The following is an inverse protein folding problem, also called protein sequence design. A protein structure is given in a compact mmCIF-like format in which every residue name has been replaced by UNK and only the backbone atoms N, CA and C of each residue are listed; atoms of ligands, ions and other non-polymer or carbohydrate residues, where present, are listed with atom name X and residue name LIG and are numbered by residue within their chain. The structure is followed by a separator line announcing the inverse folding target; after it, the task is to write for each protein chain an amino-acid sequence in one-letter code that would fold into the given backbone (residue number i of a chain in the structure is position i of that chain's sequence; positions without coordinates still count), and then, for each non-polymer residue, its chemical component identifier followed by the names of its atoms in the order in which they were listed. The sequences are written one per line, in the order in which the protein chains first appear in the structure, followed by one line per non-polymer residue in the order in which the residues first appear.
data_IF_188223625825
#
_entry.id   IF_188223625825
#
_cell.length_a   1.000
_cell.length_b   1.000
_cell.length_c   1.000
_cell.angle_alpha   90.00
_cell.angle_beta   90.00
_cell.angle_gamma   90.00
#
_symmetry.space_group_name_H-M   'P 1'
#
loop_
_entity.id
_entity.type
_entity.pdbx_description
1 polymer ?
#
# COMPACT_ATOMS: atom_id res chain seq x y z
N UNK A 1 -22.25 -26.89 -8.84
CA UNK A 1 -22.42 -26.32 -7.52
C UNK A 1 -23.40 -27.00 -6.71
N UNK A 2 -23.25 -27.03 -5.29
CA UNK A 2 -24.17 -27.82 -4.69
C UNK A 2 -25.54 -26.52 -4.36
N UNK A 3 -26.59 -26.77 -4.01
CA UNK A 3 -27.12 -25.95 -3.28
C UNK A 3 -27.12 -25.66 -1.86
N UNK A 4 -27.91 -25.20 -1.01
CA UNK A 4 -27.69 -24.41 0.28
C UNK A 4 -27.85 -25.72 1.39
N UNK A 5 -28.66 -26.97 0.98
CA UNK A 5 -29.01 -28.30 1.40
C UNK A 5 -28.19 -29.53 0.36
N UNK A 6 -26.92 -29.10 -0.24
CA UNK A 6 -25.98 -29.90 0.02
C UNK A 6 -26.34 -30.64 -1.73
N UNK A 7 -27.50 -30.70 -2.03
CA UNK A 7 -28.12 -31.37 -3.32
C UNK A 7 -27.24 -30.56 -5.03
N UNK A 8 -27.02 -31.42 -5.44
CA UNK A 8 -26.53 -31.33 -6.89
C UNK A 8 -26.87 -32.06 -7.79
N UNK A 9 -26.95 -31.84 -9.06
CA UNK A 9 -27.36 -32.24 -10.12
C UNK A 9 -25.94 -32.40 -11.06
N UNK A 10 -25.82 -33.34 -11.76
CA UNK A 10 -24.37 -33.36 -12.82
C UNK A 10 -25.05 -33.71 -13.72
N UNK A 11 -24.93 -32.97 -14.66
CA UNK A 11 -25.36 -33.68 -16.61
C UNK A 11 -23.73 -33.98 -16.91
N UNK A 12 -24.01 -35.06 -17.30
CA UNK A 12 -22.71 -35.77 -18.24
C UNK A 12 -22.96 -36.42 -19.32
N UNK A 13 -22.14 -35.64 -20.77
CA UNK A 13 -22.80 -35.64 -21.91
C UNK A 13 -22.04 -37.41 -22.32
N UNK A 14 -20.62 -36.94 -21.69
CA UNK A 14 -20.14 -38.83 -21.78
C UNK A 14 -18.90 -38.95 -20.93
N UNK A 15 -18.27 -39.66 -20.69
CA UNK A 15 -17.31 -40.25 -20.08
C UNK A 15 -16.44 -41.26 -20.35
N UNK A 16 -15.42 -41.53 -19.86
CA UNK A 16 -14.97 -42.27 -19.72
C UNK A 16 -14.29 -43.23 -18.79
N UNK A 17 -14.07 -44.78 -18.71
CA UNK A 17 -13.17 -45.19 -16.71
C UNK A 17 -12.57 -44.89 -16.75
N UNK A 18 -11.68 -44.15 -17.20
CA UNK A 18 -10.69 -43.29 -16.40
C UNK A 18 -10.94 -42.07 -15.94
N UNK A 19 -11.87 -41.21 -16.19
CA UNK A 19 -12.89 -40.56 -15.71
C UNK A 19 -13.20 -40.44 -14.03
N UNK A 20 -12.65 -39.23 -13.07
CA UNK A 20 -13.03 -39.27 -11.65
C UNK A 20 -13.69 -37.89 -11.66
N UNK A 21 -15.11 -37.94 -10.38
CA UNK A 21 -15.20 -37.20 -10.02
C UNK A 21 -14.63 -36.77 -8.83
N UNK A 22 -14.58 -35.68 -8.55
CA UNK A 22 -14.32 -34.81 -7.18
C UNK A 22 -15.47 -34.07 -6.59
N UNK A 23 -15.38 -34.81 -5.67
CA UNK A 23 -16.14 -33.99 -4.18
C UNK A 23 -15.39 -32.94 -3.49
N UNK A 24 -15.73 -31.92 -3.76
CA UNK A 24 -15.12 -31.23 -1.78
C UNK A 24 -15.67 -30.00 -1.31
N UNK A 25 -15.42 -29.70 -0.39
CA UNK A 25 -16.14 -28.94 0.36
C UNK A 25 -14.72 -28.34 1.27
N UNK A 26 -14.93 -26.97 1.74
CA UNK A 26 -14.35 -25.99 2.79
C UNK A 26 -14.66 -27.03 4.11
N UNK A 27 -13.01 -26.80 5.21
CA UNK A 27 -13.54 -27.68 6.12
C UNK A 27 -13.59 -29.22 5.89
N UNK A 28 -13.50 -29.53 4.89
CA UNK A 28 -13.79 -31.21 4.44
C UNK A 28 -12.89 -31.98 3.66
N UNK A 29 -12.66 -33.23 3.86
CA UNK A 29 -11.55 -34.01 3.27
C UNK A 29 -12.24 -34.48 1.85
N UNK A 30 -11.59 -33.96 0.35
CA UNK A 30 -12.56 -34.30 -0.91
C UNK A 30 -12.44 -35.42 -1.32
N UNK A 31 -13.29 -36.32 -1.51
CA UNK A 31 -13.50 -37.56 -2.18
C UNK A 31 -13.53 -37.42 -3.84
N UNK A 32 -12.58 -38.78 -4.10
CA UNK A 32 -12.71 -39.17 -5.56
C UNK A 32 -13.04 -40.41 -5.74
N UNK A 33 -14.22 -40.17 -6.83
CA UNK A 33 -14.77 -41.07 -7.08
C UNK A 33 -14.76 -42.03 -8.86
N UNK A 34 -14.40 -42.84 -8.79
CA UNK A 34 -14.58 -42.84 -10.43
C UNK A 34 -15.69 -42.97 -10.77
N UNK A 35 -15.66 -42.55 -12.34
CA UNK A 35 -16.82 -42.56 -13.32
C UNK A 35 -17.89 -43.28 -13.03
N UNK A 36 -17.79 -45.02 -13.62
CA UNK A 36 -18.44 -46.29 -13.67
C UNK A 36 -19.29 -46.40 -12.18
N UNK A 37 -18.35 -45.66 -11.21
CA UNK A 37 -18.92 -45.93 -10.19
C UNK A 37 -20.17 -44.84 -9.39
N UNK A 38 -19.48 -43.38 -9.83
CA UNK A 38 -20.42 -42.61 -9.72
C UNK A 38 -22.07 -42.23 -10.36
N UNK A 39 -21.94 -43.06 -11.72
CA UNK A 39 -23.03 -43.08 -11.99
C UNK A 39 -24.03 -43.91 -11.41
N UNK A 40 -24.07 -45.05 -10.28
CA UNK A 40 -24.85 -45.90 -9.72
C UNK A 40 -25.28 -44.94 -8.46
N UNK A 41 -24.49 -43.70 -8.38
CA UNK A 41 -24.99 -42.60 -6.81
C UNK A 41 -26.17 -41.75 -7.23
N UNK A 42 -27.11 -42.39 -8.09
CA UNK A 42 -28.29 -42.06 -7.79
C UNK A 42 -29.41 -41.38 -6.87
N UNK A 43 -29.54 -40.57 -6.33
CA UNK A 43 -29.85 -40.32 -5.22
C UNK A 43 -29.08 -40.68 -3.83
N UNK A 44 -28.32 -41.00 -3.95
CA UNK A 44 -27.52 -41.46 -2.72
C UNK A 44 -26.67 -39.87 -1.99
N UNK A 45 -26.76 -39.83 -0.70
CA UNK A 45 -25.54 -39.30 0.17
C UNK A 45 -24.50 -39.67 0.29
N UNK A 46 -24.04 -38.32 -0.49
CA UNK A 46 -22.10 -38.99 0.11
C UNK A 46 -21.43 -37.73 1.01
N UNK A 47 -20.59 -38.70 2.39
CA UNK A 47 -20.74 -38.22 3.44
C UNK A 47 -19.00 -37.66 3.30
N UNK A 48 -18.69 -36.46 3.67
CA UNK A 48 -17.16 -35.65 3.32
C UNK A 48 -17.11 -35.88 5.00
N UNK A 49 -15.50 -36.17 5.15
CA UNK A 49 -14.97 -36.62 6.52
C UNK A 49 -14.53 -35.22 6.64
N UNK A 50 -14.43 -34.90 8.03
CA UNK A 50 -14.30 -33.24 8.72
C UNK A 50 -12.61 -33.25 8.58
N UNK A 51 -12.12 -32.43 7.87
CA UNK A 51 -10.59 -32.24 7.84
C UNK A 51 -10.21 -30.76 9.18
N UNK A 52 -9.49 -30.94 9.93
CA UNK A 52 -9.16 -30.01 11.28
C UNK A 52 -8.13 -29.66 10.30
N UNK A 53 -7.70 -28.51 9.85
CA UNK A 53 -6.62 -27.44 9.52
C UNK A 53 -5.79 -26.89 10.90
N UNK A 54 -4.89 -27.79 11.24
CA UNK A 54 -4.35 -27.17 12.46
C UNK A 54 -3.52 -25.55 11.68
N UNK A 55 -4.04 -24.62 11.99
CA UNK A 55 -3.62 -23.17 11.52
C UNK A 55 -2.37 -23.38 12.15
N UNK A 56 -0.81 -23.19 11.70
CA UNK A 56 0.44 -23.17 12.40
C UNK A 56 0.33 -21.79 13.12
N UNK A 57 0.45 -21.72 14.33
CA UNK A 57 0.56 -20.24 15.12
C UNK A 57 1.40 -19.52 14.18
N UNK A 58 1.27 -17.85 13.84
CA UNK A 58 1.93 -16.87 13.19
C UNK A 58 2.71 -16.20 14.53
N UNK A 59 3.55 -16.60 14.99
CA UNK A 59 4.36 -16.43 15.38
C UNK A 59 4.75 -14.35 15.10
N UNK A 60 4.15 -13.76 15.63
CA UNK A 60 4.30 -12.25 15.25
C UNK A 60 5.92 -12.05 15.87
N UNK A 61 6.76 -11.83 15.58
CA UNK A 61 7.95 -10.88 16.35
C UNK A 61 8.10 -9.59 16.12
N UNK A 62 7.71 -9.21 16.94
CA UNK A 62 8.12 -7.66 17.05
C UNK A 62 9.45 -6.96 16.48
N UNK A 63 9.13 -6.52 15.32
CA UNK A 63 10.18 -5.82 14.47
C UNK A 63 10.52 -4.44 14.80
N UNK A 64 11.80 -4.26 15.24
CA UNK A 64 12.38 -3.42 15.59
C UNK A 64 11.87 -2.16 14.67
N UNK A 65 11.16 -1.17 14.82
CA UNK A 65 10.97 -0.02 14.27
C UNK A 65 12.17 0.61 14.33
N UNK A 66 13.03 1.57 13.37
CA UNK A 66 14.07 2.72 13.38
C UNK A 66 13.44 4.01 13.04
N UNK A 67 13.47 4.73 13.47
CA UNK A 67 12.77 6.36 13.03
C UNK A 67 14.13 6.75 12.15
N UNK A 68 14.12 7.34 11.10
CA UNK A 68 15.01 8.33 10.75
C UNK A 68 14.97 9.09 9.99
N UNK A 69 16.13 10.08 10.08
CA UNK A 69 15.55 11.91 9.41
C UNK A 69 16.52 11.41 8.15
N UNK A 70 15.52 11.79 6.55
CA UNK A 70 16.22 11.75 5.45
C UNK A 70 16.10 13.18 4.79
N UNK A 71 16.67 13.44 3.67
CA UNK A 71 16.78 14.70 3.66
C UNK A 71 18.13 15.96 4.14
N UNK A 72 17.84 16.79 4.27
CA UNK A 72 18.54 17.86 4.52
C UNK A 72 18.13 17.74 6.25
N UNK A 73 19.14 17.58 6.94
CA UNK A 73 19.04 17.41 8.60
C UNK A 73 19.69 18.55 9.15
N UNK A 74 20.50 19.93 8.90
CA UNK A 74 20.73 21.10 8.97
C UNK A 74 20.35 22.50 8.31
N UNK A 75 19.94 23.13 8.83
CA UNK A 75 19.22 24.46 8.30
C UNK A 75 20.59 25.18 7.83
N UNK A 76 20.91 25.95 6.90
CA UNK A 76 21.56 26.36 6.22
C UNK A 76 20.71 27.72 5.50
N UNK A 77 20.81 28.71 6.78
CA UNK A 77 20.18 30.04 6.28
C UNK A 77 20.81 31.22 5.25
N UNK A 78 22.04 31.09 5.01
CA UNK A 78 22.98 31.38 4.09
C UNK A 78 22.20 30.95 2.36
N UNK A 79 21.75 29.83 2.16
CA UNK A 79 21.19 29.16 1.10
C UNK A 79 19.60 29.56 1.11
N UNK A 80 18.82 30.17 0.64
CA UNK A 80 17.27 29.97 1.23
C UNK A 80 16.74 29.98 -0.73
N UNK A 81 15.71 29.14 -0.67
CA UNK A 81 14.68 29.08 -2.04
C UNK A 81 13.21 30.13 -1.35
N UNK A 82 13.36 30.99 -2.35
CA UNK A 82 11.71 31.84 -2.74
C UNK A 82 11.34 31.94 -3.14
N UNK A 83 9.86 31.61 -2.85
CA UNK A 83 8.09 31.64 -3.91
C UNK A 83 7.89 33.07 -4.04
N UNK A 84 8.96 33.97 -3.57
CA UNK A 84 8.46 35.62 -4.19
C UNK A 84 9.04 36.17 -5.18
N UNK A 85 8.81 36.82 -6.23
CA UNK A 85 9.83 37.58 -7.28
C UNK A 85 8.85 39.08 -7.57
N UNK A 86 9.77 39.66 -7.86
CA UNK A 86 9.24 41.28 -8.42
C UNK A 86 8.72 41.47 -9.64
N UNK A 87 8.49 40.05 -10.33
CA UNK A 87 7.58 39.79 -11.53
C UNK A 87 7.21 38.39 -11.74
N UNK A 88 7.18 37.58 -10.35
CA UNK A 88 6.88 36.50 -10.72
C UNK A 88 5.41 35.93 -10.10
N UNK A 89 4.55 35.37 -11.09
CA UNK A 89 3.24 34.77 -10.63
C UNK A 89 3.79 33.28 -10.36
N UNK A 90 4.41 32.99 -9.22
CA UNK A 90 5.29 31.47 -9.04
C UNK A 90 3.82 30.79 -8.37
N UNK A 91 2.52 30.77 -9.09
CA UNK A 91 1.39 29.47 -9.09
C UNK A 91 1.96 28.51 -9.32
N UNK A 92 2.41 27.15 -8.86
CA UNK A 92 2.43 25.75 -9.26
C UNK A 92 3.99 25.73 -9.38
N UNK A 93 4.74 26.51 -8.83
CA UNK A 93 5.96 26.66 -8.64
C UNK A 93 6.62 25.27 -7.25
N UNK A 94 7.12 24.06 -7.60
CA UNK A 94 7.69 23.57 -6.55
C UNK A 94 8.99 23.21 -6.28
N UNK A 95 9.22 22.95 -5.29
CA UNK A 95 10.67 23.10 -4.57
C UNK A 95 10.79 21.42 -3.67
N UNK A 96 11.89 20.74 -4.61
CA UNK A 96 12.34 19.49 -4.65
C UNK A 96 13.13 19.16 -3.77
N UNK A 97 13.51 18.22 -2.90
CA UNK A 97 14.65 17.66 -2.36
C UNK A 97 14.58 16.48 -2.57
N UNK A 98 15.47 15.36 -2.81
CA UNK A 98 15.96 13.94 -2.96
C UNK A 98 15.82 13.62 -1.99
N UNK A 99 15.50 12.75 -2.02
CA UNK A 99 15.81 11.50 -0.11
C UNK A 99 16.03 10.37 -0.38
N UNK A 100 17.06 10.02 -0.38
CA UNK A 100 17.83 8.76 -0.42
C UNK A 100 17.05 7.49 0.41
N UNK A 101 17.05 6.80 -0.36
CA UNK A 101 16.40 5.18 0.48
C UNK A 101 17.47 4.31 0.60
N UNK A 102 17.60 3.27 1.36
CA UNK A 102 18.55 2.25 0.77
C UNK A 102 17.53 1.11 -0.01
N UNK A 103 17.89 0.71 -1.28
CA UNK A 103 17.15 -0.38 -1.98
C UNK A 103 16.55 -1.16 -1.71
N UNK A 104 14.98 -1.99 -1.22
CA UNK A 104 14.47 -2.63 -1.27
C UNK A 104 13.93 -2.94 0.36
N UNK A 105 14.13 -1.78 1.16
CA UNK A 105 13.84 -1.22 2.16
C UNK A 105 12.13 -0.35 2.36
N UNK A 106 11.25 -0.86 2.52
CA UNK A 106 10.06 -0.01 2.61
C UNK A 106 9.91 0.42 4.18
N UNK A 107 10.11 1.64 3.84
CA UNK A 107 9.60 3.16 4.46
C UNK A 107 8.84 3.72 4.81
N UNK A 108 8.40 3.87 6.15
CA UNK A 108 6.89 4.83 6.25
C UNK A 108 7.43 6.17 6.40
N UNK A 109 6.63 7.28 6.10
CA UNK A 109 6.59 8.48 5.91
C UNK A 109 5.83 9.10 7.00
N UNK A 110 6.74 9.64 8.49
CA UNK A 110 5.83 9.55 9.37
C UNK A 110 5.23 11.26 9.53
N UNK A 111 7.00 12.53 9.58
CA UNK A 111 6.75 13.89 9.49
C UNK A 111 7.32 13.83 8.04
N UNK A 112 6.80 15.22 7.74
CA UNK A 112 7.78 16.36 6.95
C UNK A 112 8.15 17.58 7.67
N UNK A 113 9.41 17.77 7.29
CA UNK A 113 9.74 19.36 8.12
C UNK A 113 10.46 19.98 6.88
N UNK A 114 10.32 21.41 7.77
CA UNK A 114 11.04 22.28 6.82
C UNK A 114 11.08 23.81 7.69
N UNK A 115 11.99 24.52 7.15
CA UNK A 115 12.19 25.57 7.97
C UNK A 115 12.21 26.93 7.18
N UNK A 116 11.38 27.70 7.57
CA UNK A 116 10.96 28.74 6.80
C UNK A 116 12.08 29.94 7.36
N UNK A 117 12.99 30.61 6.71
CA UNK A 117 14.17 31.37 7.39
C UNK A 117 12.65 32.85 7.26
N UNK A 118 11.89 33.43 6.71
CA UNK A 118 11.79 34.15 6.51
C UNK A 118 10.34 34.53 6.00
N UNK A 119 8.68 34.60 6.78
CA UNK A 119 7.54 35.05 6.01
C UNK A 119 7.20 36.57 6.57
N UNK A 120 6.98 36.92 5.05
CA UNK A 120 7.15 38.53 5.44
C UNK A 120 5.11 38.79 4.87
N UNK A 121 4.13 37.92 5.13
CA UNK A 121 2.72 37.60 4.74
C UNK A 121 2.50 37.86 6.49
N UNK A 122 1.46 38.96 5.93
CA UNK A 122 0.24 38.63 7.57
C UNK A 122 -0.07 37.67 8.13
N UNK A 123 -0.57 37.44 7.11
CA UNK A 123 -1.44 35.74 7.04
C UNK A 123 -0.75 34.85 7.22
N UNK A 124 -1.36 33.15 6.91
CA UNK A 124 -1.12 32.59 7.07
C UNK A 124 -0.92 32.00 5.64
N UNK A 125 0.88 31.18 5.53
CA UNK A 125 0.66 30.63 4.05
C UNK A 125 -0.28 28.88 4.07
N UNK A 126 -0.46 29.05 2.61
CA UNK A 126 -0.56 27.61 2.33
C UNK A 126 0.00 27.04 1.45
N UNK A 127 0.67 25.91 2.16
CA UNK A 127 1.62 25.33 1.36
C UNK A 127 0.54 23.96 0.88
N UNK A 128 1.55 23.09 -0.33
CA UNK A 128 0.66 21.52 -1.04
C UNK A 128 1.93 20.85 -0.95
N UNK A 129 2.51 19.92 -0.59
CA UNK A 129 2.90 18.86 -0.09
C UNK A 129 2.81 17.34 -0.78
N UNK A 130 3.87 17.11 -2.00
CA UNK A 130 3.56 16.16 -3.32
C UNK A 130 4.84 15.23 -2.92
N UNK A 131 4.77 13.90 -3.05
CA UNK A 131 6.20 13.27 -3.05
C UNK A 131 5.81 12.69 -4.20
N UNK A 132 6.99 11.84 -5.06
CA UNK A 132 7.28 11.57 -6.32
C UNK A 132 8.21 10.71 -6.10
N UNK A 133 8.35 9.58 -7.13
CA UNK A 133 9.43 8.60 -7.08
C UNK A 133 10.52 8.98 -8.02
N UNK A 134 11.55 8.48 -7.41
CA UNK A 134 12.39 8.85 -8.95
C UNK A 134 12.21 8.11 -10.01
N UNK A 135 12.44 8.81 -11.63
CA UNK A 135 12.32 8.50 -12.90
C UNK A 135 13.39 8.13 -12.85
N UNK A 136 13.65 7.49 -14.52
CA UNK A 136 14.96 7.02 -15.13
C UNK A 136 15.87 7.67 -15.50
N UNK A 137 15.47 9.18 -15.18
CA UNK A 137 16.96 10.39 -15.48
C UNK A 137 16.74 10.67 -14.36
N UNK A 138 16.50 10.26 -13.05
CA UNK A 138 16.69 10.71 -11.25
C UNK A 138 16.26 11.99 -10.91
N UNK A 139 14.70 12.08 -11.68
CA UNK A 139 14.03 13.24 -11.29
C UNK A 139 13.28 13.14 -10.90
N UNK A 140 12.10 13.71 -9.91
CA UNK A 140 10.75 13.61 -9.69
C UNK A 140 9.96 13.05 -10.83
N UNK A 141 9.53 12.05 -10.94
CA UNK A 141 8.27 11.17 -12.11
C UNK A 141 7.00 11.13 -11.39
N UNK A 142 6.33 10.18 -11.25
CA UNK A 142 5.26 9.89 -10.40
C UNK A 142 4.87 10.61 -9.20
N UNK A 143 3.69 10.81 -9.03
CA UNK A 143 2.73 11.35 -7.40
C UNK A 143 3.02 10.32 -6.57
N UNK A 144 3.72 9.92 -5.62
CA UNK A 144 3.12 8.95 -4.58
C UNK A 144 2.12 8.89 -3.55
N UNK A 145 1.48 10.21 -4.17
CA UNK A 145 -0.09 10.73 -3.64
C UNK A 145 -0.61 10.80 -4.28
N UNK A 146 -2.18 9.66 -3.76
CA UNK A 146 -3.34 9.53 -4.41
C UNK A 146 -4.15 11.42 -4.48
N UNK A 147 -3.70 11.87 -3.34
CA UNK A 147 -4.59 13.48 -3.16
C UNK A 147 -3.01 13.90 -2.90
N UNK A 148 -3.27 15.34 -3.03
CA UNK A 148 -2.03 16.35 -2.76
C UNK A 148 -2.52 16.96 -0.84
N UNK A 149 -1.40 16.77 -0.29
CA UNK A 149 -1.62 17.36 1.53
C UNK A 149 -1.61 18.76 1.21
N UNK A 150 -2.69 19.23 1.55
CA UNK A 150 -2.73 21.01 1.53
C UNK A 150 -2.65 21.11 3.35
N UNK A 151 -1.98 22.10 3.57
CA UNK A 151 -1.56 22.71 4.87
C UNK A 151 -1.30 24.00 4.83
N UNK A 152 -1.90 24.62 6.15
CA UNK A 152 -1.46 26.56 6.57
C UNK A 152 -0.70 26.40 7.48
N UNK A 153 -0.05 27.29 7.81
CA UNK A 153 1.20 27.81 8.80
C UNK A 153 1.45 29.28 8.49
N UNK A 154 0.80 29.82 9.87
CA UNK A 154 1.42 31.28 10.39
C UNK A 154 2.85 31.08 11.03
N UNK A 155 3.52 30.50 11.05
CA UNK A 155 5.18 30.88 11.48
C UNK A 155 5.40 31.67 10.64
N UNK A 156 6.30 32.42 11.30
CA UNK A 156 6.86 33.58 10.91
C UNK A 156 8.70 33.29 10.21
N UNK A 157 9.37 32.43 11.44
CA UNK A 157 10.59 31.98 11.04
C UNK A 157 10.87 30.79 12.06
N UNK A 158 11.19 29.90 11.74
CA UNK A 158 11.08 28.33 12.50
C UNK A 158 10.72 27.24 11.50
N UNK A 159 10.61 25.94 12.36
CA UNK A 159 10.47 24.79 11.71
C UNK A 159 8.67 24.40 11.29
N UNK A 160 8.38 24.32 10.55
CA UNK A 160 6.98 23.91 10.56
C UNK A 160 7.07 22.36 10.06
N UNK A 161 6.53 21.76 11.17
CA UNK A 161 6.22 20.31 11.02
C UNK A 161 5.04 19.44 10.33
N UNK A 162 4.62 18.82 9.60
CA UNK A 162 3.71 17.88 9.17
C UNK A 162 3.81 17.01 9.11
N UNK A 163 2.68 16.15 10.18
CA UNK A 163 2.18 14.47 10.40
C UNK A 163 1.41 14.17 9.90
N UNK A 164 2.63 12.93 9.07
CA UNK A 164 1.96 12.37 8.28
C UNK A 164 1.59 10.94 8.72
N UNK A 165 1.75 10.58 9.56
CA UNK A 165 1.33 8.79 10.38
C UNK A 165 0.45 8.38 10.05
N UNK A 166 -1.18 9.27 9.64
CA UNK A 166 -2.39 8.72 9.59
C UNK A 166 -2.84 8.77 7.95
N UNK A 167 -1.83 8.94 6.95
CA UNK A 167 -1.89 8.92 5.88
C UNK A 167 -1.22 7.31 4.98
N UNK A 168 -0.55 6.78 6.31
CA UNK A 168 0.31 5.36 5.74
C UNK A 168 1.22 5.29 4.19
N UNK A 169 1.84 6.66 4.21
CA UNK A 169 2.58 6.96 2.81
C UNK A 169 4.13 5.65 3.21
N UNK A 170 4.00 5.57 2.00
CA UNK A 170 5.12 4.34 1.95
C UNK A 170 5.83 4.34 0.66
N UNK A 171 7.20 4.13 0.52
CA UNK A 171 7.78 3.75 -0.46
C UNK A 171 9.12 2.66 0.04
N UNK A 172 9.52 2.33 -1.38
CA UNK A 172 10.73 1.44 -1.04
C UNK A 172 12.40 1.59 -2.03
N UNK A 173 11.83 2.83 -2.76
CA UNK A 173 12.46 3.86 -3.63
C UNK A 173 13.24 5.21 -2.97
N UNK A 174 14.45 5.27 -3.92
CA UNK A 174 14.45 7.01 -3.59
C UNK A 174 13.08 8.15 -3.87
N UNK A 175 13.49 9.38 -3.25
CA UNK A 175 12.03 9.59 -4.08
C UNK A 175 11.70 11.42 -3.79
N UNK A 176 11.30 12.03 -3.73
CA UNK A 176 11.33 13.95 -3.99
C UNK A 176 10.07 14.17 -2.92
#
# INVERSE_FOLDING_TARGET
VCDENGVFELKIAAFTDADTLKISAIGYNGVKVAMPVAKNYSNETIYLSVTSVQLNEVKIKPQKTITKVLGNKNYNTGICLSFTGAEGNYKGAEISIKAKNKKGRLVFLENFNFYIVKNLYKDSLTFRLNFYKEDKEGLPGENILRKPIVFKTAVKEGVVSVNLKHLLINTDDDFF
#
